data_IF_773015133142
#
_entry.id   IF_773015133142
#
_cell.length_a   1.000
_cell.length_b   1.000
_cell.length_c   1.000
_cell.angle_alpha   90.00
_cell.angle_beta   90.00
_cell.angle_gamma   90.00
#
_symmetry.space_group_name_H-M   'P 1'
#
loop_
_entity.id
_entity.type
_entity.pdbx_description
1 polymer ?
#
# COMPACT_ATOMS: atom_id res chain seq x y z
N UNK A 1 15.86 20.07 -24.25
CA UNK A 1 15.93 19.66 -22.71
C UNK A 1 16.33 18.06 -23.10
N UNK A 2 17.32 17.63 -22.13
CA UNK A 2 18.04 16.49 -22.39
C UNK A 2 16.93 15.64 -22.10
N UNK A 3 16.39 14.64 -22.82
CA UNK A 3 15.65 13.55 -22.67
C UNK A 3 16.69 12.42 -21.86
N UNK A 4 16.51 12.24 -20.54
CA UNK A 4 17.07 11.68 -19.91
C UNK A 4 17.11 9.95 -20.18
N UNK A 5 18.21 8.97 -19.96
CA UNK A 5 18.48 7.71 -20.45
C UNK A 5 17.08 7.02 -20.07
N UNK A 6 16.28 6.52 -21.14
CA UNK A 6 14.92 5.77 -20.82
C UNK A 6 15.37 3.93 -21.42
N UNK A 7 15.31 3.45 -20.52
CA UNK A 7 15.09 2.03 -20.75
C UNK A 7 14.82 0.98 -21.33
N UNK A 8 15.11 0.45 -21.73
CA UNK A 8 13.94 -0.71 -22.72
C UNK A 8 12.92 -0.75 -22.85
N UNK A 9 12.99 -1.30 -20.95
CA UNK A 9 12.08 -2.08 -19.91
C UNK A 9 10.96 -0.98 -19.82
N UNK A 10 11.27 0.37 -19.95
CA UNK A 10 10.10 1.44 -19.51
C UNK A 10 9.73 1.86 -20.36
N UNK A 11 10.01 1.95 -21.66
CA UNK A 11 10.03 1.94 -23.14
C UNK A 11 8.20 0.59 -23.55
N UNK A 12 8.97 -0.05 -23.06
CA UNK A 12 7.92 -1.33 -23.38
C UNK A 12 6.47 -1.24 -22.69
N UNK A 13 7.10 -0.87 -21.13
CA UNK A 13 5.87 -1.00 -20.70
C UNK A 13 4.74 -0.17 -20.90
N UNK A 14 5.16 1.47 -21.48
CA UNK A 14 4.69 2.56 -21.64
C UNK A 14 3.82 1.99 -23.16
N UNK A 15 4.35 1.72 -24.48
CA UNK A 15 3.68 0.97 -24.88
C UNK A 15 2.30 -0.27 -24.78
N UNK A 16 2.87 -1.08 -23.96
CA UNK A 16 2.03 -2.17 -23.52
C UNK A 16 0.91 -1.18 -22.72
N UNK A 17 0.87 -0.08 -22.02
CA UNK A 17 -0.23 0.49 -21.32
C UNK A 17 -1.15 1.47 -22.83
N UNK A 18 -0.37 1.91 -23.26
CA UNK A 18 -0.95 2.36 -24.47
C UNK A 18 -1.77 1.90 -25.05
N UNK A 19 -1.96 0.67 -25.44
CA UNK A 19 -2.13 -0.20 -26.02
C UNK A 19 -3.19 -1.00 -25.55
N UNK A 20 -2.77 -1.47 -24.30
CA UNK A 20 -3.82 -2.03 -22.95
C UNK A 20 -4.37 -0.89 -22.74
N UNK A 21 -5.50 0.25 -22.77
CA UNK A 21 -5.90 0.70 -21.33
C UNK A 21 -6.97 -0.07 -20.56
N UNK A 22 -7.61 -1.06 -21.11
CA UNK A 22 -8.10 -2.09 -19.77
C UNK A 22 -7.53 -2.25 -18.70
N UNK A 23 -6.26 -2.69 -18.69
CA UNK A 23 -5.13 -3.29 -17.94
C UNK A 23 -5.14 -1.52 -17.07
N UNK A 24 -4.97 -0.01 -17.28
CA UNK A 24 -4.89 0.60 -16.22
C UNK A 24 -5.79 0.79 -15.36
N UNK A 25 -7.45 0.52 -16.08
CA UNK A 25 -8.78 0.67 -15.59
C UNK A 25 -8.78 -0.39 -14.40
N UNK A 26 -8.36 -1.80 -14.71
CA UNK A 26 -8.22 -2.75 -13.88
C UNK A 26 -6.87 -2.47 -12.94
N UNK A 27 -5.97 -1.85 -12.70
CA UNK A 27 -5.00 -1.31 -11.87
C UNK A 27 -6.03 -0.08 -10.81
N UNK A 28 -6.20 0.56 -11.44
CA UNK A 28 -7.36 2.10 -10.44
C UNK A 28 -8.41 0.97 -10.36
N UNK A 29 -8.92 -0.07 -10.47
CA UNK A 29 -10.06 -0.57 -9.63
C UNK A 29 -9.45 -1.71 -8.48
N UNK A 30 -8.25 -2.02 -8.93
CA UNK A 30 -7.47 -3.17 -7.98
C UNK A 30 -6.73 -1.79 -6.95
N UNK A 31 -6.36 -0.94 -6.58
CA UNK A 31 -6.23 0.11 -5.98
C UNK A 31 -7.35 0.69 -5.16
N UNK A 32 -8.58 1.42 -5.86
CA UNK A 32 -9.04 1.46 -4.23
C UNK A 32 -10.62 0.30 -3.91
N UNK A 33 -10.03 -1.46 -4.61
CA UNK A 33 -10.69 -2.49 -3.57
C UNK A 33 -9.45 -2.27 -2.12
N UNK A 34 -8.38 -2.36 -2.82
CA UNK A 34 -6.94 -3.31 -1.12
C UNK A 34 -6.74 -1.46 -0.83
N UNK A 35 -6.60 -0.35 -1.46
CA UNK A 35 -6.03 0.73 -0.66
C UNK A 35 -6.61 1.79 -0.12
N UNK A 36 -8.16 1.73 -1.24
CA UNK A 36 -8.95 2.95 -0.47
C UNK A 36 -10.09 2.59 0.06
N UNK A 37 -9.65 2.20 1.09
CA UNK A 37 -10.27 1.28 2.46
C UNK A 37 -11.35 2.64 2.70
N UNK A 38 -12.58 2.54 2.30
CA UNK A 38 -13.69 3.12 2.87
C UNK A 38 -13.71 2.39 4.33
N UNK A 39 -13.74 2.17 5.15
CA UNK A 39 -13.68 2.20 6.42
C UNK A 39 -15.13 2.48 7.58
N UNK A 40 -15.67 1.40 7.79
CA UNK A 40 -17.30 1.93 8.14
C UNK A 40 -16.95 2.14 9.98
N UNK A 41 -16.92 3.36 9.99
CA UNK A 41 -17.08 4.06 11.23
C UNK A 41 -17.83 3.79 12.12
N UNK A 42 -18.98 2.73 12.10
CA UNK A 42 -19.83 2.05 12.96
C UNK A 42 -19.40 1.00 13.30
N UNK A 43 -18.66 0.36 12.22
CA UNK A 43 -18.73 -1.43 12.39
C UNK A 43 -17.17 -0.83 13.26
N UNK A 44 -16.46 -0.45 12.93
CA UNK A 44 -14.90 0.04 13.68
C UNK A 44 -15.12 0.29 15.02
N UNK A 45 -15.93 1.29 15.16
CA UNK A 45 -16.31 1.87 17.03
C UNK A 45 -17.11 0.17 17.71
N UNK A 46 -17.86 -0.32 17.05
CA UNK A 46 -18.53 -1.36 17.68
C UNK A 46 -17.03 -2.45 17.92
N UNK A 47 -16.44 -2.93 16.88
CA UNK A 47 -14.55 -3.95 17.28
C UNK A 47 -13.94 -2.66 18.16
N UNK A 48 -13.55 -1.55 18.83
CA UNK A 48 -12.89 -1.07 19.41
C UNK A 48 -13.64 -1.88 20.98
N UNK A 49 -14.88 -1.59 21.38
CA UNK A 49 -15.38 -1.66 22.14
C UNK A 49 -15.40 -3.12 22.84
N UNK A 50 -15.26 -4.38 21.87
CA UNK A 50 -15.26 -5.58 22.20
C UNK A 50 -13.40 -5.81 22.01
N UNK A 51 -12.43 -4.74 22.07
CA UNK A 51 -11.27 -5.19 21.90
C UNK A 51 -10.52 -5.50 23.66
N UNK A 52 -9.63 -6.34 23.43
CA UNK A 52 -9.21 -7.08 24.81
C UNK A 52 -7.95 -6.40 24.59
N UNK A 53 -7.07 -6.04 26.17
CA UNK A 53 -5.94 -5.42 25.91
C UNK A 53 -4.81 -6.84 25.21
N UNK A 54 -3.85 -6.45 24.22
CA UNK A 54 -2.68 -7.26 23.60
C UNK A 54 -1.96 -7.85 25.14
N UNK A 55 -1.85 -9.03 25.05
CA UNK A 55 -0.66 -9.61 26.33
C UNK A 55 0.43 -9.39 25.77
N UNK A 56 0.86 -8.46 25.08
CA UNK A 56 2.23 -8.26 24.89
C UNK A 56 3.18 -9.34 24.42
N UNK A 57 2.96 -10.25 24.14
CA UNK A 57 3.67 -11.36 23.09
C UNK A 57 3.95 -11.16 21.65
N UNK A 58 3.15 -10.16 20.80
CA UNK A 58 3.52 -9.85 19.62
C UNK A 58 4.96 -9.85 19.75
N UNK A 59 5.35 -9.47 18.27
CA UNK A 59 6.38 -9.15 17.90
C UNK A 59 6.65 -7.97 17.96
N UNK A 60 7.24 -7.52 19.16
CA UNK A 60 8.01 -6.24 19.20
C UNK A 60 9.01 -5.90 18.27
N UNK A 61 8.72 -5.08 17.04
CA UNK A 61 10.07 -4.62 16.26
C UNK A 61 10.84 -4.24 17.13
N UNK A 62 11.98 -4.17 17.75
CA UNK A 62 13.33 -4.09 18.96
C UNK A 62 12.93 -2.54 18.56
N UNK A 63 12.87 -1.58 19.20
CA UNK A 63 12.93 -0.05 19.50
C UNK A 63 14.39 0.03 19.57
N UNK A 64 14.52 1.16 18.99
CA UNK A 64 15.87 1.33 18.92
C UNK A 64 17.05 1.11 20.18
N UNK A 65 18.04 0.46 19.56
CA UNK A 65 19.07 0.43 21.13
C UNK A 65 19.52 2.20 21.32
N UNK A 66 19.60 2.10 22.59
CA UNK A 66 20.23 3.18 23.29
C UNK A 66 21.46 2.65 23.78
N UNK A 67 22.57 3.58 22.77
CA UNK A 67 24.07 2.91 23.02
C UNK A 67 24.31 3.66 24.51
N UNK A 68 25.75 3.12 24.92
CA UNK A 68 25.72 3.53 26.10
C UNK A 68 26.64 5.09 26.27
N UNK A 69 26.12 5.39 27.37
CA UNK A 69 26.72 6.77 27.95
C UNK A 69 28.69 7.00 27.99
#
# INVERSE_FOLDING_TARGET
MDRGFVSNHTRFIDHFLEEHPEVVKDQHKGWHIYWDKQVDQVAQKKAELDSVPDDGYGFHSHGPLKGPE
#
